data_IF_110696250554
#
_entry.id   IF_110696250554
#
_cell.length_a   1.000
_cell.length_b   1.000
_cell.length_c   1.000
_cell.angle_alpha   90.00
_cell.angle_beta   90.00
_cell.angle_gamma   90.00
#
_symmetry.space_group_name_H-M   'P 1'
#
loop_
_entity.id
_entity.type
_entity.pdbx_description
1 polymer ?
#
# COMPACT_ATOMS: atom_id res chain seq x y z
N UNK A 1 10.87 14.82 2.23
CA UNK A 1 11.53 13.92 1.33
C UNK A 1 9.94 13.27 0.94
N UNK A 2 8.37 12.70 1.77
CA UNK A 2 7.68 12.21 1.56
C UNK A 2 6.38 12.94 0.35
N UNK A 3 6.46 14.27 0.47
CA UNK A 3 5.93 15.29 -0.45
C UNK A 3 6.42 15.28 -1.90
N UNK A 4 7.81 15.29 -1.61
CA UNK A 4 8.42 15.49 -3.21
C UNK A 4 8.35 14.02 -3.88
N UNK A 5 8.38 12.53 -3.07
CA UNK A 5 8.49 11.79 -3.64
C UNK A 5 6.51 11.28 -4.37
N UNK A 6 5.82 11.48 -3.83
CA UNK A 6 4.56 11.76 -3.88
C UNK A 6 4.45 12.71 -5.43
N UNK A 7 5.02 13.99 -5.99
CA UNK A 7 4.95 14.63 -6.45
C UNK A 7 5.62 13.79 -8.02
N UNK A 8 6.86 13.60 -7.53
CA UNK A 8 7.41 12.70 -8.38
C UNK A 8 6.81 11.67 -9.33
N UNK A 9 5.79 10.55 -8.26
CA UNK A 9 5.23 9.49 -8.45
C UNK A 9 3.72 9.91 -9.13
N UNK A 10 3.25 11.59 -8.49
CA UNK A 10 2.39 12.18 -9.71
C UNK A 10 2.63 12.13 -11.26
N UNK A 11 3.75 12.81 -10.78
CA UNK A 11 4.51 13.24 -12.37
C UNK A 11 4.62 12.08 -13.53
N UNK A 12 5.13 11.05 -12.86
CA UNK A 12 5.53 9.38 -14.06
C UNK A 12 3.96 9.05 -14.64
N UNK A 13 2.97 9.16 -13.32
CA UNK A 13 1.57 8.92 -13.58
C UNK A 13 0.88 9.59 -14.11
N UNK A 14 0.87 10.80 -14.21
CA UNK A 14 0.75 12.06 -15.72
C UNK A 14 1.25 11.95 -17.03
N UNK A 15 2.76 11.52 -17.02
CA UNK A 15 3.20 10.85 -18.43
C UNK A 15 3.06 9.68 -18.53
N UNK A 16 2.51 9.24 -17.97
CA UNK A 16 1.88 8.10 -19.03
C UNK A 16 0.67 7.86 -19.17
N UNK A 17 -0.14 8.91 -18.64
CA UNK A 17 -1.38 9.02 -19.15
C UNK A 17 -1.32 9.85 -20.37
N UNK A 18 -0.43 11.13 -20.82
CA UNK A 18 -0.19 11.68 -21.21
C UNK A 18 0.13 10.94 -22.86
N UNK A 19 1.26 10.08 -22.67
CA UNK A 19 1.64 8.96 -23.64
C UNK A 19 0.66 8.36 -23.86
N UNK A 20 -0.05 7.79 -23.27
CA UNK A 20 -1.50 7.20 -23.47
C UNK A 20 -2.34 7.75 -24.42
N UNK A 21 -3.05 9.33 -24.07
CA UNK A 21 -3.69 10.15 -25.10
C UNK A 21 -2.47 10.69 -26.46
N UNK A 22 -1.14 10.45 -26.23
CA UNK A 22 -0.95 11.37 -27.43
C UNK A 22 -0.72 9.89 -28.54
N UNK A 23 -0.60 8.40 -27.63
CA UNK A 23 -0.38 7.40 -28.68
C UNK A 23 -1.54 6.98 -29.21
N UNK A 24 -2.91 7.46 -28.70
CA UNK A 24 -4.32 7.36 -29.00
C UNK A 24 -4.44 8.71 -30.72
N UNK A 25 -4.23 9.45 -30.32
CA UNK A 25 -4.04 10.50 -31.02
C UNK A 25 -3.27 10.27 -32.46
N UNK A 26 -2.33 9.67 -32.76
CA UNK A 26 -1.48 9.18 -33.68
C UNK A 26 -2.11 7.90 -34.13
N UNK A 27 -2.73 7.38 -33.58
CA UNK A 27 -3.12 5.89 -33.97
C UNK A 27 -4.55 6.30 -34.77
N UNK A 28 -5.24 7.43 -34.13
CA UNK A 28 -6.64 7.95 -35.19
C UNK A 28 -5.91 9.20 -36.21
N UNK A 29 -4.93 9.68 -36.03
CA UNK A 29 -4.25 10.02 -37.23
C UNK A 29 -4.38 9.12 -38.04
N UNK A 30 -3.38 8.15 -38.24
CA UNK A 30 -2.78 7.61 -38.71
C UNK A 30 -4.19 6.38 -39.89
N UNK A 31 -5.10 6.64 -38.92
CA UNK A 31 -6.58 5.06 -39.47
C UNK A 31 -6.89 6.63 -40.21
N UNK A 32 -6.93 7.22 -40.24
CA UNK A 32 -7.60 8.62 -41.09
C UNK A 32 -6.73 9.11 -42.13
N UNK A 33 -5.43 9.19 -41.96
CA UNK A 33 -4.68 9.21 -43.15
C UNK A 33 -5.11 7.58 -43.99
N UNK A 34 -4.92 6.63 -43.82
CA UNK A 34 -4.93 5.01 -44.61
C UNK A 34 -6.32 5.15 -45.30
N UNK A 35 -7.36 5.86 -44.10
CA UNK A 35 -8.51 5.50 -45.27
C UNK A 35 -8.87 6.72 -46.03
N UNK A 36 -8.01 7.45 -46.09
CA UNK A 36 -7.98 9.03 -47.02
C UNK A 36 -6.70 8.58 -48.17
N UNK A 37 -5.93 7.66 -48.00
CA UNK A 37 -5.13 7.19 -48.85
C UNK A 37 -6.05 5.87 -49.80
N UNK A 38 -7.05 5.22 -49.38
CA UNK A 38 -7.90 4.46 -49.96
C UNK A 38 -8.48 4.86 -51.38
N UNK A 39 -8.90 6.21 -50.46
CA UNK A 39 -10.21 6.84 -51.60
C UNK A 39 -9.53 7.84 -52.77
N UNK A 40 -8.25 7.85 -53.03
CA UNK A 40 -7.50 8.65 -53.87
C UNK A 40 -6.43 7.97 -55.03
N UNK A 41 -6.53 7.89 -56.13
CA UNK A 41 -5.62 7.69 -56.78
C UNK A 41 -5.18 9.42 -57.37
N UNK A 42 -4.30 9.57 -56.39
CA UNK A 42 -3.51 10.69 -56.79
C UNK A 42 -2.85 11.03 -55.43
N UNK A 43 -1.90 12.08 -55.52
CA UNK A 43 -0.93 12.22 -53.98
C UNK A 43 -1.42 12.32 -52.76
N UNK A 44 -0.66 12.00 -51.99
CA UNK A 44 -0.78 11.63 -50.64
C UNK A 44 -1.65 12.53 -49.91
N UNK A 45 -2.81 12.28 -49.05
CA UNK A 45 -3.50 13.67 -48.35
C UNK A 45 -2.62 14.05 -47.07
N UNK A 46 -2.48 15.03 -47.02
CA UNK A 46 -1.91 16.03 -46.26
C UNK A 46 -2.46 15.87 -44.48
N UNK A 47 -2.22 15.04 -44.31
CA UNK A 47 -2.18 15.21 -42.38
C UNK A 47 -1.12 15.06 -41.47
N UNK A 48 -1.39 16.22 -41.43
CA UNK A 48 -0.49 16.66 -40.25
C UNK A 48 -0.79 16.17 -38.65
N UNK A 49 0.16 15.50 -37.99
CA UNK A 49 0.45 15.24 -36.63
C UNK A 49 -0.20 15.98 -35.90
N UNK A 50 -0.01 17.58 -35.88
CA UNK A 50 -0.77 18.74 -34.99
C UNK A 50 -2.06 19.68 -35.58
N UNK A 51 -2.52 18.60 -36.41
CA UNK A 51 -4.09 19.29 -37.17
C UNK A 51 -4.99 19.40 -35.96
N UNK A 52 -5.16 20.52 -35.53
CA UNK A 52 -6.34 21.07 -34.26
C UNK A 52 -7.80 20.07 -34.46
N UNK A 53 -8.11 19.50 -35.81
CA UNK A 53 -9.20 19.18 -35.99
C UNK A 53 -9.41 17.53 -35.09
N UNK A 54 -8.08 16.67 -35.32
CA UNK A 54 -8.06 15.61 -34.20
C UNK A 54 -7.74 15.75 -33.04
N UNK A 55 -7.30 16.95 -32.37
CA UNK A 55 -6.84 17.68 -31.10
C UNK A 55 -8.32 17.47 -30.36
N UNK A 56 -9.16 18.56 -31.51
CA UNK A 56 -10.79 18.54 -30.47
C UNK A 56 -11.48 17.56 -30.24
N UNK A 57 -11.30 16.57 -31.29
CA UNK A 57 -12.03 14.97 -30.49
C UNK A 57 -11.34 14.03 -29.66
N UNK A 58 -10.62 14.70 -28.92
CA UNK A 58 -10.09 14.50 -27.71
C UNK A 58 -10.05 14.68 -26.70
N UNK A 59 -11.19 16.08 -26.70
CA UNK A 59 -11.60 16.71 -25.25
C UNK A 59 -12.54 15.77 -24.64
N UNK A 60 -12.30 15.14 -23.48
CA UNK A 60 -12.75 14.39 -23.12
C UNK A 60 -13.71 15.23 -21.80
N UNK A 61 -14.85 14.90 -21.16
CA UNK A 61 -14.94 16.01 -19.60
C UNK A 61 -14.20 15.46 -19.09
N UNK A 62 -13.35 15.96 -18.07
CA UNK A 62 -12.82 15.59 -17.01
C UNK A 62 -13.32 15.24 -15.38
N UNK A 63 -13.13 14.15 -15.28
CA UNK A 63 -13.60 13.89 -13.80
C UNK A 63 -12.31 13.95 -12.57
N UNK A 64 -12.80 15.22 -12.34
CA UNK A 64 -11.41 15.66 -11.70
C UNK A 64 -12.40 16.43 -10.23
N UNK A 65 -11.94 15.69 -8.97
CA UNK A 65 -12.42 15.04 -8.16
C UNK A 65 -12.95 16.93 -7.59
N UNK A 66 -11.92 18.09 -7.57
CA UNK A 66 -12.60 18.96 -7.07
C UNK A 66 -13.18 19.63 -8.10
N UNK A 67 -13.82 19.67 -9.18
CA UNK A 67 -14.37 20.44 -10.14
C UNK A 67 -16.16 19.87 -9.74
N UNK A 68 -16.09 18.82 -8.81
CA UNK A 68 -17.50 17.68 -8.90
C UNK A 68 -18.82 18.53 -8.23
N UNK A 69 -18.30 19.86 -8.03
CA UNK A 69 -19.20 20.08 -6.65
C UNK A 69 -20.02 21.74 -7.49
N UNK A 70 -19.19 22.28 -8.06
CA UNK A 70 -19.40 23.90 -8.78
C UNK A 70 -19.07 24.36 -10.19
N UNK A 71 -18.80 23.53 -11.28
CA UNK A 71 -19.13 23.86 -12.74
C UNK A 71 -19.16 22.58 -13.77
N UNK A 72 -20.41 22.98 -14.77
CA UNK A 72 -20.93 22.17 -16.24
C UNK A 72 -19.77 21.59 -16.91
N UNK A 73 -18.88 20.58 -17.17
CA UNK A 73 -18.60 19.70 -17.67
C UNK A 73 -17.66 20.56 -18.97
N UNK A 74 -16.97 21.57 -18.55
CA UNK A 74 -15.74 22.02 -19.49
C UNK A 74 -14.91 21.03 -20.04
N UNK A 75 -14.66 20.60 -21.23
CA UNK A 75 -14.21 20.05 -22.17
C UNK A 75 -12.69 20.31 -22.20
N UNK A 76 -11.59 19.84 -21.61
CA UNK A 76 -11.02 20.23 -21.52
C UNK A 76 -9.66 18.95 -22.15
N UNK A 77 -8.92 19.96 -23.42
CA UNK A 77 -8.03 19.18 -23.60
C UNK A 77 -6.91 18.17 -22.84
N UNK A 78 -7.06 17.11 -22.72
CA UNK A 78 -6.15 15.95 -22.09
C UNK A 78 -4.61 16.02 -22.16
N UNK A 79 -4.30 16.37 -23.37
CA UNK A 79 -2.87 16.39 -23.53
C UNK A 79 -2.49 18.08 -23.29
N UNK A 80 -2.81 19.25 -23.37
CA UNK A 80 -2.72 20.25 -22.54
C UNK A 80 -2.76 20.66 -21.36
N UNK A 81 -3.77 19.75 -20.48
CA UNK A 81 -3.52 19.81 -19.39
C UNK A 81 -2.56 19.41 -18.28
N UNK A 82 -2.36 17.85 -19.41
CA UNK A 82 -1.43 16.84 -18.84
C UNK A 82 0.20 17.58 -18.72
N UNK A 83 0.33 18.59 -19.68
CA UNK A 83 1.58 18.97 -20.29
C UNK A 83 1.95 20.02 -19.23
N UNK A 84 0.95 20.66 -19.10
CA UNK A 84 1.05 22.37 -18.33
C UNK A 84 0.79 21.79 -16.56
N UNK A 85 0.53 20.44 -16.52
CA UNK A 85 0.52 20.17 -14.91
C UNK A 85 1.89 19.16 -14.82
N UNK A 86 2.03 18.77 -15.62
CA UNK A 86 3.63 18.28 -15.48
C UNK A 86 4.98 19.34 -15.13
N UNK A 87 4.69 20.51 -16.43
CA UNK A 87 5.62 21.45 -15.75
C UNK A 87 4.95 22.33 -15.05
N UNK A 88 4.41 22.41 -14.01
CA UNK A 88 4.18 22.59 -12.94
C UNK A 88 4.87 21.92 -11.31
N UNK A 89 4.57 20.55 -11.83
CA UNK A 89 5.07 19.80 -11.08
C UNK A 89 6.52 19.66 -11.15
N UNK A 90 6.81 19.66 -12.19
CA UNK A 90 8.90 20.10 -12.54
C UNK A 90 9.48 20.88 -11.86
N UNK A 91 8.66 22.18 -12.12
CA UNK A 91 9.01 23.36 -11.56
C UNK A 91 8.84 23.20 -9.49
N UNK A 92 7.98 22.44 -9.47
CA UNK A 92 8.06 22.62 -7.64
C UNK A 92 8.98 21.69 -7.18
N UNK A 93 9.08 20.20 -8.06
CA UNK A 93 10.54 19.51 -8.00
C UNK A 93 11.63 19.87 -7.86
N UNK A 94 12.00 21.02 -9.10
CA UNK A 94 13.11 21.75 -8.93
C UNK A 94 13.63 22.41 -7.43
N UNK A 95 12.30 23.49 -7.29
CA UNK A 95 12.09 24.11 -5.86
C UNK A 95 12.71 23.60 -4.70
N UNK A 96 12.19 22.13 -4.54
CA UNK A 96 12.50 21.14 -3.58
C UNK A 96 13.59 20.42 -3.38
N UNK A 97 14.15 20.22 -4.53
CA UNK A 97 15.54 19.83 -4.92
C UNK A 97 16.33 20.91 -4.70
N UNK A 98 16.36 22.11 -4.85
CA UNK A 98 17.22 23.25 -4.26
C UNK A 98 17.08 23.51 -2.58
N UNK A 99 16.16 23.36 -1.74
CA UNK A 99 15.77 22.78 -0.15
C UNK A 99 16.57 21.63 0.12
N UNK A 100 16.91 20.61 -0.72
CA UNK A 100 17.43 19.34 -0.29
C UNK A 100 19.03 19.77 1.10
N UNK A 101 18.38 19.04 2.62
CA UNK A 101 19.47 18.74 3.13
C UNK A 101 20.22 17.31 3.13
N UNK A 102 21.29 17.18 2.75
CA UNK A 102 21.99 16.37 3.15
C UNK A 102 21.64 15.10 3.89
N UNK A 103 21.45 13.88 3.56
CA UNK A 103 20.55 13.19 4.67
C UNK A 103 21.46 11.96 5.30
N UNK A 104 21.83 11.77 6.96
CA UNK A 104 22.30 11.20 7.94
C UNK A 104 22.61 9.84 7.75
N UNK A 105 22.03 9.21 6.05
CA UNK A 105 22.31 7.72 6.10
C UNK A 105 22.81 8.37 4.56
N UNK A 106 24.21 7.13 4.03
CA UNK A 106 24.15 6.76 3.02
C UNK A 106 24.04 5.21 2.39
N UNK A 107 24.34 4.67 0.64
CA UNK A 107 24.41 3.64 -0.04
C UNK A 107 25.80 3.60 0.06
N UNK A 108 26.63 2.40 0.08
CA UNK A 108 27.68 2.07 0.27
C UNK A 108 27.82 0.32 -0.22
N UNK A 109 27.92 0.88 -1.96
CA UNK A 109 28.31 -0.19 -2.92
C UNK A 109 29.45 -1.07 -3.00
N UNK A 110 29.40 -2.32 -2.12
CA UNK A 110 30.94 -2.96 -2.50
C UNK A 110 30.98 -4.26 -4.02
N UNK A 111 32.05 -3.96 -4.39
CA UNK A 111 32.33 -5.31 -5.76
C UNK A 111 31.93 -6.40 -5.53
N UNK A 112 32.37 -7.18 -4.08
CA UNK A 112 32.24 -8.01 -4.38
C UNK A 112 30.80 -8.28 -2.86
N UNK A 113 29.95 -8.90 -3.05
CA UNK A 113 28.91 -9.93 -1.96
C UNK A 113 29.35 -10.04 -0.58
N UNK A 114 30.27 -10.75 -0.56
CA UNK A 114 31.02 -11.16 0.86
C UNK A 114 31.42 -10.15 1.33
N UNK A 115 31.80 -8.80 0.57
CA UNK A 115 32.26 -7.64 1.70
C UNK A 115 30.99 -7.02 2.25
N UNK A 116 30.03 -7.15 1.44
CA UNK A 116 28.94 -6.08 2.08
C UNK A 116 28.24 -7.04 3.26
N UNK A 117 27.86 -7.95 3.65
CA UNK A 117 27.55 -9.25 4.18
C UNK A 117 28.56 -8.97 5.63
N UNK A 118 29.45 -9.14 5.23
CA UNK A 118 30.60 -9.06 6.29
C UNK A 118 30.49 -7.50 7.22
N UNK A 119 30.80 -6.26 6.16
CA UNK A 119 30.45 -4.82 6.18
C UNK A 119 29.27 -4.79 7.44
N UNK A 120 28.08 -5.37 7.20
CA UNK A 120 27.57 -5.46 7.54
C UNK A 120 27.51 -5.92 9.05
N UNK A 121 28.13 -7.07 9.59
CA UNK A 121 28.09 -7.65 10.50
C UNK A 121 29.58 -7.26 11.60
N UNK A 122 30.30 -6.69 11.16
CA UNK A 122 31.09 -5.45 12.21
C UNK A 122 31.01 -5.08 12.62
N UNK A 123 31.23 -4.03 13.71
CA UNK A 123 31.09 -2.71 14.70
C UNK A 123 31.22 -1.69 13.55
N UNK A 124 30.79 -0.60 12.96
CA UNK A 124 30.95 0.55 12.18
C UNK A 124 31.97 1.35 12.85
N UNK A 125 31.17 1.84 13.69
CA UNK A 125 31.42 2.51 15.41
C UNK A 125 31.91 2.40 16.15
N UNK A 126 32.74 2.99 16.93
CA UNK A 126 33.34 2.48 18.19
C UNK A 126 31.93 2.78 19.03
N UNK A 127 31.33 3.97 19.07
CA UNK A 127 30.02 4.14 20.49
C UNK A 127 28.94 3.18 19.53
N UNK A 128 27.75 2.27 19.97
CA UNK A 128 27.31 1.57 19.62
C UNK A 128 25.80 2.85 19.38
N UNK A 129 25.29 2.07 18.15
CA UNK A 129 24.17 3.03 17.93
C UNK A 129 24.52 4.47 16.77
N UNK A 130 25.67 4.83 16.99
CA UNK A 130 26.07 5.68 15.25
C UNK A 130 25.95 5.68 14.03
N UNK A 131 26.17 4.25 14.34
CA UNK A 131 26.39 4.05 12.81
C UNK A 131 25.77 2.32 12.80
N UNK A 132 24.64 1.82 11.80
CA UNK A 132 24.04 0.62 11.63
C UNK A 132 24.32 0.48 10.45
N UNK A 133 24.65 -0.39 9.47
CA UNK A 133 24.53 -1.00 8.39
C UNK A 133 23.38 -2.07 8.26
N UNK A 134 22.91 -2.12 7.59
CA UNK A 134 22.18 -2.73 6.89
C UNK A 134 21.99 -3.30 5.42
N UNK A 135 21.81 -4.37 5.43
CA UNK A 135 21.67 -5.09 3.65
C UNK A 135 20.85 -4.91 3.51
N UNK A 136 21.05 -4.24 2.08
CA UNK A 136 19.41 -3.74 1.10
C UNK A 136 19.93 -4.32 0.00
N UNK A 137 18.91 -5.23 -0.97
CA UNK A 137 18.84 -6.14 -2.47
C UNK A 137 18.52 -5.06 -3.12
N UNK A 138 17.67 -4.44 -3.21
CA UNK A 138 17.71 -3.57 -4.59
C UNK A 138 16.65 -2.19 -3.76
N UNK A 139 16.74 -0.88 -5.28
CA UNK A 139 16.25 0.04 -4.57
C UNK A 139 14.31 -0.20 -4.23
N UNK A 140 13.91 -0.91 -4.85
CA UNK A 140 12.63 -0.44 -4.94
C UNK A 140 12.05 -1.59 -3.47
N UNK A 141 12.88 -1.99 -2.73
CA UNK A 141 12.68 -2.60 -1.42
C UNK A 141 12.69 -1.63 -0.44
N UNK A 142 13.71 -0.41 -0.84
CA UNK A 142 13.67 0.98 0.07
C UNK A 142 12.37 1.55 0.38
N UNK A 143 12.26 1.71 1.43
CA UNK A 143 10.88 2.44 2.09
C UNK A 143 11.57 3.89 2.22
N UNK A 144 11.83 5.03 1.30
CA UNK A 144 12.51 6.44 0.97
C UNK A 144 12.16 6.92 2.31
N UNK A 145 10.99 7.26 2.55
CA UNK A 145 10.33 7.88 3.70
C UNK A 145 10.78 7.75 4.80
N UNK A 146 11.73 6.07 5.32
CA UNK A 146 11.86 5.64 6.98
C UNK A 146 13.50 6.13 7.01
N UNK A 147 13.88 6.27 5.50
CA UNK A 147 15.70 6.53 5.50
C UNK A 147 15.66 7.50 6.03
N UNK A 148 15.22 8.31 6.32
CA UNK A 148 15.93 9.69 6.93
C UNK A 148 15.40 10.12 8.52
N UNK A 149 14.16 8.97 9.26
CA UNK A 149 14.01 8.82 10.25
C UNK A 149 15.52 8.83 11.30
N UNK A 150 15.31 9.65 12.34
CA UNK A 150 16.46 9.73 13.28
C UNK A 150 16.16 8.31 14.17
N UNK A 151 17.05 7.41 14.74
CA UNK A 151 17.43 6.45 15.87
C UNK A 151 16.13 6.42 16.67
N UNK A 152 15.83 7.86 17.76
CA UNK A 152 15.26 7.79 18.42
C UNK A 152 13.57 7.95 18.24
N UNK A 153 13.40 8.42 16.88
CA UNK A 153 12.06 8.52 16.51
C UNK A 153 11.61 6.86 16.03
N UNK A 154 12.31 5.86 15.16
CA UNK A 154 12.25 4.76 15.07
C UNK A 154 12.02 3.93 15.91
N UNK A 155 13.20 3.93 17.77
CA UNK A 155 12.99 3.30 18.51
C UNK A 155 11.29 3.85 19.54
N UNK A 156 10.54 5.18 19.62
CA UNK A 156 9.40 5.61 20.01
C UNK A 156 8.35 5.19 19.40
N UNK A 157 8.62 4.92 17.89
CA UNK A 157 7.68 4.48 16.81
C UNK A 157 7.36 2.96 17.43
N UNK A 158 8.63 1.99 17.31
CA UNK A 158 8.54 0.43 17.78
C UNK A 158 7.73 0.43 19.44
N UNK A 159 8.10 0.90 20.28
CA UNK A 159 7.60 1.12 21.25
C UNK A 159 6.04 0.86 20.96
N UNK A 160 5.36 2.04 20.18
CA UNK A 160 4.66 1.99 20.48
C UNK A 160 3.96 1.35 19.16
N UNK A 161 4.04 0.95 18.09
CA UNK A 161 3.55 -0.46 17.43
C UNK A 161 3.83 -1.83 18.44
N UNK A 162 4.30 -1.70 19.14
CA UNK A 162 4.91 -3.19 20.05
C UNK A 162 3.44 -3.11 21.16
N UNK A 163 2.89 -2.37 21.47
CA UNK A 163 2.09 -1.81 22.85
C UNK A 163 0.93 -1.97 22.13
N UNK A 164 0.24 -0.96 20.92
CA UNK A 164 -0.43 -1.18 20.19
C UNK A 164 -0.99 -2.75 19.85
N UNK A 165 -0.27 -3.55 19.39
CA UNK A 165 -0.08 -4.89 19.31
C UNK A 165 -0.23 -5.84 19.99
N UNK A 166 -0.03 -5.73 21.62
CA UNK A 166 0.32 -6.29 22.96
C UNK A 166 -1.54 -5.93 22.84
N UNK A 167 -1.99 -4.48 22.81
CA UNK A 167 -3.40 -4.78 23.56
C UNK A 167 -4.46 -5.04 22.32
N UNK A 168 -3.97 -5.14 21.25
CA UNK A 168 -4.93 -5.66 20.04
C UNK A 168 -4.85 -7.57 20.74
N UNK A 169 -3.88 -7.98 21.13
CA UNK A 169 -3.66 -9.59 21.29
C UNK A 169 -4.83 -9.62 22.74
N UNK A 170 -4.13 -8.70 23.82
CA UNK A 170 -5.79 -8.75 24.69
C UNK A 170 -6.74 -8.99 25.02
N UNK A 171 -7.60 -7.52 23.87
CA UNK A 171 -8.57 -7.60 22.99
C UNK A 171 -9.24 -8.21 22.68
N UNK A 172 -8.25 -8.94 21.88
CA UNK A 172 -8.29 -10.13 20.85
C UNK A 172 -9.19 -11.51 21.92
N UNK A 173 -8.64 -11.41 23.01
CA UNK A 173 -8.36 -12.74 23.76
C UNK A 173 -10.05 -12.94 24.19
N UNK A 174 -10.73 -12.46 25.10
CA UNK A 174 -11.90 -12.61 25.22
C UNK A 174 -12.78 -13.18 23.91
N UNK A 175 -12.92 -12.55 22.50
CA UNK A 175 -13.50 -12.91 21.45
C UNK A 175 -13.31 -14.50 21.09
N UNK A 176 -11.89 -14.87 20.49
CA UNK A 176 -11.69 -16.02 20.74
C UNK A 176 -11.91 -16.86 21.95
N UNK A 177 -11.74 -16.71 23.38
CA UNK A 177 -12.19 -17.28 24.28
C UNK A 177 -13.86 -17.65 24.27
N UNK A 178 -14.38 -16.65 23.67
CA UNK A 178 -16.14 -16.37 23.24
C UNK A 178 -16.42 -17.70 22.62
N UNK A 179 -15.65 -17.68 20.76
CA UNK A 179 -15.94 -19.03 20.53
C UNK A 179 -15.88 -20.20 20.92
N UNK A 180 -14.60 -20.54 21.48
CA UNK A 180 -14.67 -21.94 22.27
C UNK A 180 -15.99 -21.91 23.34
N UNK A 181 -16.07 -21.44 24.27
CA UNK A 181 -17.09 -21.10 24.90
C UNK A 181 -18.54 -21.55 24.10
N UNK A 182 -18.69 -21.13 22.84
CA UNK A 182 -19.72 -20.95 21.92
C UNK A 182 -20.08 -22.72 21.09
N UNK A 183 -18.69 -22.72 20.89
CA UNK A 183 -18.76 -24.55 20.21
C UNK A 183 -19.64 -25.75 21.06
N UNK A 184 -19.27 -25.33 22.71
CA UNK A 184 -19.94 -25.89 23.93
C UNK A 184 -21.32 -25.22 24.68
N UNK A 185 -22.23 -24.81 23.49
CA UNK A 185 -23.38 -24.30 23.87
C UNK A 185 -24.50 -25.67 24.97
N UNK A 186 -23.91 -26.74 24.93
CA UNK A 186 -24.52 -27.87 25.21
C UNK A 186 -24.49 -27.59 26.65
N UNK A 187 -23.02 -27.43 27.15
CA UNK A 187 -22.81 -27.07 28.57
C UNK A 187 -23.02 -25.55 29.05
N UNK A 188 -23.26 -24.85 28.41
CA UNK A 188 -23.75 -23.90 28.96
C UNK A 188 -25.05 -23.87 28.79
N UNK A 189 -25.81 -24.47 28.12
CA UNK A 189 -27.55 -24.46 28.42
C UNK A 189 -27.80 -25.40 29.55
N UNK A 190 -26.79 -25.84 30.41
CA UNK A 190 -26.96 -26.50 31.48
C UNK A 190 -26.24 -26.07 32.63
N UNK A 191 -25.26 -24.86 32.19
CA UNK A 191 -24.59 -24.26 33.31
C UNK A 191 -25.62 -22.94 33.44
N UNK A 192 -25.94 -22.32 32.86
CA UNK A 192 -27.17 -20.66 32.87
C UNK A 192 -27.96 -21.49 32.59
N UNK A 193 -29.22 -21.03 33.90
CA UNK A 193 -30.90 -21.13 33.14
C UNK A 193 -31.39 -20.27 32.90
N UNK A 194 -30.74 -19.13 32.39
CA UNK A 194 -31.40 -18.12 31.63
C UNK A 194 -31.19 -17.58 30.33
N UNK A 195 -30.29 -19.04 29.94
CA UNK A 195 -30.57 -19.53 28.46
C UNK A 195 -31.60 -19.99 27.64
N UNK A 196 -32.84 -19.66 28.44
CA UNK A 196 -33.93 -20.65 27.85
C UNK A 196 -34.60 -20.25 26.96
N UNK A 197 -34.75 -19.31 25.71
CA UNK A 197 -34.40 -18.81 24.84
C UNK A 197 -33.82 -19.50 23.58
N UNK A 198 -32.72 -20.25 23.91
CA UNK A 198 -31.86 -21.09 23.38
C UNK A 198 -32.58 -22.39 23.46
N UNK A 199 -33.75 -22.54 23.92
CA UNK A 199 -34.49 -23.83 23.57
C UNK A 199 -35.16 -23.95 22.82
N UNK A 200 -35.53 -22.68 22.29
CA UNK A 200 -37.02 -22.76 21.31
C UNK A 200 -35.95 -22.59 19.62
N UNK A 201 -35.19 -22.98 19.65
CA UNK A 201 -34.12 -22.94 18.40
C UNK A 201 -34.33 -24.63 18.14
N UNK A 202 -34.64 -25.34 16.63
CA UNK A 202 -34.71 -26.58 16.53
C UNK A 202 -33.11 -27.06 16.67
N UNK A 203 -33.21 -27.75 17.43
CA UNK A 203 -31.51 -28.96 17.36
C UNK A 203 -30.63 -29.03 16.30
N UNK A 204 -31.38 -28.46 15.26
CA UNK A 204 -30.25 -29.20 13.78
C UNK A 204 -29.36 -27.72 13.79
N UNK A 205 -29.73 -26.52 13.99
CA UNK A 205 -29.46 -25.18 13.76
C UNK A 205 -28.54 -25.01 14.96
N UNK A 206 -29.17 -25.43 16.23
CA UNK A 206 -27.87 -25.34 17.71
C UNK A 206 -26.53 -26.29 16.94
N UNK A 207 -26.85 -27.29 16.85
CA UNK A 207 -25.37 -28.56 16.32
C UNK A 207 -24.89 -27.61 15.21
N UNK A 208 -25.55 -27.45 13.95
CA UNK A 208 -24.59 -26.24 12.82
C UNK A 208 -23.80 -25.32 13.49
N UNK A 209 -24.76 -24.16 14.41
CA UNK A 209 -23.69 -22.84 14.67
C UNK A 209 -22.50 -23.44 15.77
N UNK A 210 -22.79 -24.87 16.89
CA UNK A 210 -21.52 -24.90 17.71
C UNK A 210 -20.33 -25.39 16.25
N UNK A 211 -20.52 -25.85 15.47
CA UNK A 211 -19.63 -26.59 14.85
C UNK A 211 -19.26 -25.62 13.59
N UNK A 212 -19.90 -24.50 12.78
CA UNK A 212 -19.47 -23.61 11.93
C UNK A 212 -19.37 -22.24 12.14
N UNK A 213 -20.23 -21.89 13.61
CA UNK A 213 -19.79 -20.60 14.09
C UNK A 213 -18.72 -20.10 14.64
N UNK A 214 -17.45 -20.95 15.12
CA UNK A 214 -16.92 -20.59 15.67
C UNK A 214 -15.31 -20.94 14.44
N UNK A 215 -15.78 -21.87 13.81
CA UNK A 215 -14.79 -21.87 12.53
C UNK A 215 -14.95 -21.09 11.82
N UNK A 216 -15.86 -20.45 11.26
CA UNK A 216 -16.48 -19.05 10.69
C UNK A 216 -15.76 -18.16 10.87
N UNK A 217 -15.96 -17.83 12.27
CA UNK A 217 -15.70 -16.71 13.54
C UNK A 217 -13.64 -16.39 12.97
N UNK A 218 -13.28 -17.80 13.32
CA UNK A 218 -11.66 -18.17 13.22
C UNK A 218 -10.98 -17.65 12.06
N UNK A 219 -12.07 -17.98 10.92
CA UNK A 219 -11.56 -18.12 9.35
C UNK A 219 -11.51 -16.09 9.07
N UNK A 220 -12.68 -15.60 9.57
CA UNK A 220 -12.54 -14.07 9.36
C UNK A 220 -11.86 -13.31 10.18
N UNK A 221 -11.01 -13.87 11.09
CA UNK A 221 -10.26 -13.40 12.13
C UNK A 221 -8.56 -12.80 11.49
N UNK A 222 -8.46 -14.63 11.08
CA UNK A 222 -7.48 -14.92 9.99
C UNK A 222 -7.34 -13.94 9.06
N UNK A 223 -7.87 -13.81 8.61
CA UNK A 223 -8.14 -13.10 6.69
C UNK A 223 -7.99 -10.85 7.69
N UNK A 224 -8.56 -10.90 8.33
CA UNK A 224 -8.37 -9.78 8.61
C UNK A 224 -7.23 -9.06 9.69
N UNK A 225 -6.99 -10.39 10.44
CA UNK A 225 -5.46 -10.08 11.42
C UNK A 225 -4.16 -9.38 10.43
N UNK A 226 -3.51 -10.20 9.16
CA UNK A 226 -2.46 -9.94 8.54
C UNK A 226 -2.43 -8.77 7.98
N UNK A 227 -3.74 -8.31 7.39
CA UNK A 227 -4.12 -6.74 6.89
C UNK A 227 -3.96 -5.69 7.47
N UNK A 228 -4.28 -5.68 9.17
CA UNK A 228 -3.69 -5.16 10.26
C UNK A 228 -2.82 -4.90 10.46
N UNK A 229 -1.79 -5.76 10.98
CA UNK A 229 -0.82 -5.74 11.10
C UNK A 229 0.21 -5.37 10.31
N UNK A 230 -0.07 -5.64 9.11
CA UNK A 230 0.71 -4.84 8.13
C UNK A 230 0.66 -3.53 7.97
N UNK A 231 -0.58 -2.93 7.67
CA UNK A 231 -0.66 -1.63 8.56
C UNK A 231 0.14 -1.28 9.50
N UNK A 232 -0.07 -1.62 10.44
CA UNK A 232 0.61 -1.40 11.79
C UNK A 232 2.17 -1.39 11.84
N UNK A 233 2.91 -2.22 11.20
CA UNK A 233 4.44 -2.57 10.98
C UNK A 233 4.68 -1.70 10.08
N UNK A 234 4.20 -1.28 8.88
CA UNK A 234 4.62 0.14 7.90
C UNK A 234 4.45 1.14 8.47
N UNK A 235 3.99 1.49 9.65
CA UNK A 235 4.38 2.74 10.98
C UNK A 235 5.44 2.78 11.06
N UNK A 236 6.40 1.46 11.70
CA UNK A 236 7.12 0.82 12.43
C UNK A 236 8.33 2.07 12.67
N UNK A 237 8.20 2.39 10.98
CA UNK A 237 9.91 3.19 10.53
C UNK A 237 10.90 2.00 10.02
N UNK A 238 10.63 0.61 9.56
CA UNK A 238 11.30 0.28 9.23
C UNK A 238 11.95 0.49 7.67
N UNK A 239 13.28 0.35 7.41
CA UNK A 239 13.94 1.10 6.25
C UNK A 239 13.63 0.09 5.05
N UNK A 240 13.42 -1.14 4.80
CA UNK A 240 13.12 -2.16 4.16
C UNK A 240 11.60 -2.98 4.14
N UNK A 241 10.83 -2.61 3.01
CA UNK A 241 9.47 -3.80 2.68
C UNK A 241 9.46 -5.21 3.20
N UNK A 242 10.75 -5.83 2.95
CA UNK A 242 11.69 -7.33 3.38
C UNK A 242 11.25 -7.20 5.48
N UNK A 243 11.89 -6.28 5.84
CA UNK A 243 11.92 -6.07 7.50
C UNK A 243 10.85 -5.87 7.59
N UNK A 244 9.82 -5.21 6.62
CA UNK A 244 8.31 -4.79 7.35
C UNK A 244 7.56 -5.89 7.15
N UNK A 245 7.77 -7.30 6.43
CA UNK A 245 7.07 -8.33 6.32
C UNK A 245 7.21 -9.40 7.32
N UNK A 246 9.10 -9.53 7.41
CA UNK A 246 9.38 -10.43 8.70
C UNK A 246 9.21 -10.01 10.08
N UNK A 247 8.63 -8.48 10.41
CA UNK A 247 8.35 -8.61 11.68
C UNK A 247 6.66 -8.67 11.72
N UNK A 248 5.68 -8.58 10.45
CA UNK A 248 5.03 -8.17 10.62
C UNK A 248 4.50 -10.11 10.77
N UNK A 249 5.86 -11.13 10.49
CA UNK A 249 5.43 -12.16 10.42
C UNK A 249 5.67 -12.92 12.13
N UNK A 250 6.77 -12.09 12.31
CA UNK A 250 6.89 -12.81 13.99
C UNK A 250 5.98 -12.11 14.96
N UNK A 251 5.13 -10.72 14.75
CA UNK A 251 3.76 -10.18 15.55
C UNK A 251 3.03 -11.43 14.94
N UNK A 252 2.82 -11.82 13.86
CA UNK A 252 1.35 -12.86 13.46
C UNK A 252 1.65 -14.23 14.44
N UNK A 253 2.60 -14.17 14.09
CA UNK A 253 3.27 -15.71 14.99
C UNK A 253 2.75 -15.81 16.27
N UNK A 254 3.53 -14.50 17.12
CA UNK A 254 3.12 -14.22 18.40
C UNK A 254 1.82 -14.23 18.88
N UNK A 255 0.81 -13.93 18.19
CA UNK A 255 -0.89 -13.94 18.18
C UNK A 255 -1.13 -15.14 18.15
N UNK A 256 -1.04 -15.53 16.77
CA UNK A 256 -1.90 -16.76 17.10
C UNK A 256 -0.88 -17.74 18.29
N UNK A 257 0.27 -17.79 18.79
CA UNK A 257 0.70 -18.77 19.66
C UNK A 257 -0.06 -18.13 21.13
N UNK A 258 -0.22 -17.21 21.48
CA UNK A 258 -1.28 -16.67 22.30
C UNK A 258 -2.80 -17.07 22.44
N UNK A 259 -3.23 -16.63 21.06
CA UNK A 259 -4.81 -17.23 20.61
C UNK A 259 -4.64 -18.24 20.44
N UNK A 260 -4.11 -19.19 20.00
CA UNK A 260 -4.63 -20.35 19.20
C UNK A 260 -4.43 -21.52 20.59
N UNK A 261 -2.94 -21.50 21.13
CA UNK A 261 -1.72 -21.83 21.97
C UNK A 261 -2.74 -21.95 23.33
N UNK A 262 -2.13 -20.28 24.06
CA UNK A 262 -2.12 -20.46 25.53
C UNK A 262 -4.08 -20.26 25.86
N UNK A 263 -5.01 -19.34 24.69
CA UNK A 263 -5.88 -18.76 24.90
C UNK A 263 -7.45 -20.14 24.70
N UNK A 264 -6.83 -21.00 24.08
CA UNK A 264 -7.67 -22.60 24.02
C UNK A 264 -7.43 -23.34 24.98
N UNK A 265 -5.85 -23.43 25.31
CA UNK A 265 -5.87 -24.30 25.95
C UNK A 265 -5.91 -24.40 27.50
N UNK A 266 -6.35 -22.97 27.90
CA UNK A 266 -6.28 -22.99 29.65
C UNK A 266 -8.16 -22.86 29.42
#
# INVERSE_FOLDING_TARGET
>A
MGDMLLAIHRRSWLQDKLEAAVTNLIIRCNQAYQKGLSRIQGPAPNVCHTDKRYREQMRRPMWDAKWRLYRLWETVDTIRYCCEKIQRLTQEIEKQKRNVYPARSAFIEFIEPLSAHLACQVACHHQAGRLQAQLVIGPEDVIWANVSLTGWQVYLRRILCVVVMMAITVAGAPLVAGTGILSQLSYLRKAFPSLTWIDKLPDWFISAAQGLLPSLCLALLMMLLPALLRWLCRQQGLHTRVAVELMMQQYYFAFLFIQLFLVVAV
#
